data_IF_617615305529
#
_entry.id   IF_617615305529
#
_cell.length_a   1.000
_cell.length_b   1.000
_cell.length_c   1.000
_cell.angle_alpha   90.00
_cell.angle_beta   90.00
_cell.angle_gamma   90.00
#
_symmetry.space_group_name_H-M   'P 1'
#
loop_
_entity.id
_entity.type
_entity.pdbx_description
1 polymer ?
#
# COMPACT_ATOMS: atom_id res chain seq x y z
N UNK A 1 37.36 -1.86 14.41
CA UNK A 1 36.40 -1.26 13.93
C UNK A 1 34.82 -1.67 14.09
N UNK A 2 34.39 -1.01 15.03
CA UNK A 2 33.27 -1.46 15.02
C UNK A 2 32.48 -1.47 13.91
N UNK A 3 32.46 -2.64 12.97
CA UNK A 3 31.59 -2.99 12.14
C UNK A 3 30.24 -2.42 12.61
N UNK A 4 29.61 -1.17 11.53
CA UNK A 4 28.35 -0.75 11.57
C UNK A 4 27.57 -1.76 11.96
N UNK A 5 26.93 -2.60 12.85
CA UNK A 5 25.48 -3.99 12.64
C UNK A 5 25.49 -3.57 11.06
N UNK A 6 25.36 -4.15 10.24
CA UNK A 6 24.85 -4.07 8.82
C UNK A 6 23.34 -3.97 9.23
N UNK A 7 22.80 -4.08 9.88
CA UNK A 7 21.34 -3.97 10.53
C UNK A 7 20.50 -2.59 10.08
N UNK A 8 21.36 -1.56 10.25
CA UNK A 8 21.08 -0.42 9.90
C UNK A 8 20.30 -0.26 8.43
N UNK A 9 21.20 -0.44 7.34
CA UNK A 9 21.06 -0.38 6.07
C UNK A 9 20.25 -1.32 5.72
N UNK A 10 20.50 -2.68 5.80
CA UNK A 10 19.59 -3.65 5.80
C UNK A 10 18.05 -2.95 5.85
N UNK A 11 17.81 -2.82 7.11
CA UNK A 11 16.22 -2.26 7.72
C UNK A 11 15.75 -1.64 6.52
N UNK A 12 16.71 -0.24 6.18
CA UNK A 12 15.91 0.84 5.44
C UNK A 12 15.73 0.16 4.04
N UNK A 13 16.46 -0.80 3.34
CA UNK A 13 16.51 -1.36 2.51
C UNK A 13 15.40 -2.34 2.51
N UNK A 14 15.18 -2.76 3.50
CA UNK A 14 13.83 -3.71 3.51
C UNK A 14 12.69 -3.14 3.92
N UNK A 15 12.64 -2.01 4.77
CA UNK A 15 11.28 -1.07 4.43
C UNK A 15 11.03 -0.71 3.27
N UNK A 16 11.88 -0.35 2.73
CA UNK A 16 11.45 0.53 1.08
C UNK A 16 11.55 -0.29 0.61
N UNK A 17 12.12 -1.60 0.24
CA UNK A 17 11.85 -2.29 -0.75
C UNK A 17 9.95 -3.25 -0.46
N UNK A 18 9.92 -3.34 0.67
CA UNK A 18 8.52 -3.88 1.62
C UNK A 18 7.65 -2.82 1.30
N UNK A 19 7.92 -0.87 0.77
CA UNK A 19 6.73 0.35 0.93
C UNK A 19 6.01 -0.41 -0.62
N UNK A 20 7.55 -0.40 -1.61
CA UNK A 20 7.07 -0.84 -3.01
C UNK A 20 5.81 -1.86 -3.08
N UNK A 21 6.32 -3.08 -2.56
CA UNK A 21 5.08 -4.43 -2.66
C UNK A 21 3.97 -4.00 -1.95
N UNK A 22 3.92 -3.37 -1.45
CA UNK A 22 2.82 -2.79 -0.79
C UNK A 22 1.69 -2.27 -1.42
N UNK A 23 2.94 -1.03 -1.93
CA UNK A 23 2.42 -0.15 -2.83
C UNK A 23 1.68 -0.62 -4.39
N UNK A 24 2.32 -1.87 -4.72
CA UNK A 24 2.11 -2.88 -6.12
C UNK A 24 1.11 -3.57 -5.53
N UNK A 25 0.59 -4.04 -4.50
CA UNK A 25 -0.31 -4.92 -3.82
C UNK A 25 -1.24 -4.14 -4.09
N UNK A 26 -1.55 -2.95 -3.35
CA UNK A 26 -2.83 -2.11 -3.44
C UNK A 26 -2.75 -1.73 -4.61
N UNK A 27 -1.88 -0.88 -5.66
CA UNK A 27 -2.61 -0.78 -6.74
C UNK A 27 -3.33 -2.00 -7.43
N UNK A 28 -3.03 -2.98 -7.67
CA UNK A 28 -3.45 -4.55 -7.65
C UNK A 28 -5.04 -4.65 -7.52
N UNK A 29 -5.16 -4.25 -6.24
CA UNK A 29 -6.33 -4.96 -5.36
C UNK A 29 -7.16 -3.72 -6.05
N UNK A 30 -7.13 -2.35 -6.16
CA UNK A 30 -7.80 -1.29 -6.38
C UNK A 30 -7.99 -1.15 -7.78
N UNK A 31 -7.25 -1.47 -8.87
CA UNK A 31 -7.15 -1.98 -10.49
C UNK A 31 -8.71 -2.76 -10.69
N UNK A 32 -8.34 -3.62 -9.71
CA UNK A 32 -9.53 -4.88 -9.69
C UNK A 32 -10.87 -4.97 -9.16
N UNK A 33 -10.93 -3.23 -8.59
CA UNK A 33 -12.16 -3.09 -8.32
C UNK A 33 -13.05 -1.88 -8.83
N UNK A 34 -13.48 -2.05 -10.19
CA UNK A 34 -13.99 -0.96 -11.00
C UNK A 34 -14.67 0.14 -10.65
N UNK A 35 -15.29 -0.07 -9.01
CA UNK A 35 -15.72 0.98 -8.54
C UNK A 35 -14.74 2.23 -7.34
N UNK A 36 -13.99 1.71 -7.76
CA UNK A 36 -12.46 2.31 -6.94
C UNK A 36 -11.80 3.56 -7.31
N UNK A 37 -12.13 3.33 -9.24
CA UNK A 37 -11.61 4.19 -10.11
C UNK A 37 -9.71 4.74 -9.91
N UNK A 38 -9.31 4.23 -9.90
CA UNK A 38 -7.68 4.03 -9.51
C UNK A 38 -7.72 5.39 -10.52
N UNK A 39 -6.37 5.72 -9.76
CA UNK A 39 -5.76 6.95 -10.65
C UNK A 39 -6.60 8.46 -11.24
N UNK A 40 -7.91 8.58 -10.59
CA UNK A 40 -8.48 9.56 -10.71
C UNK A 40 -8.86 10.65 -9.84
N UNK A 41 -7.94 9.92 -8.40
CA UNK A 41 -8.57 11.50 -7.28
C UNK A 41 -6.58 11.02 -6.54
N UNK A 42 -6.52 11.62 -5.43
CA UNK A 42 -5.83 12.11 -4.66
C UNK A 42 -6.58 11.58 -2.82
N UNK A 43 -5.57 10.82 -2.08
CA UNK A 43 -6.10 10.10 -1.04
C UNK A 43 -4.57 9.07 -0.08
N UNK A 44 -4.92 9.84 0.85
CA UNK A 44 -3.82 9.21 2.05
C UNK A 44 -4.76 8.30 2.90
N UNK A 45 -3.91 7.20 2.80
CA UNK A 45 -4.49 6.19 3.63
C UNK A 45 -3.49 5.65 4.64
N UNK A 46 -3.63 5.06 6.23
CA UNK A 46 -2.92 4.66 6.97
C UNK A 46 -2.94 3.59 6.90
N UNK A 47 -2.38 2.00 7.16
CA UNK A 47 -2.47 0.65 7.04
C UNK A 47 -1.56 0.15 7.99
N UNK A 48 -2.12 -0.56 8.74
CA UNK A 48 -1.62 -1.83 9.92
C UNK A 48 -1.94 -2.79 9.40
N UNK A 49 -0.41 -3.53 9.30
CA UNK A 49 0.00 -4.96 8.44
C UNK A 49 0.11 -5.89 10.09
N UNK A 50 -0.84 -7.23 9.54
CA UNK A 50 -0.05 -7.70 10.71
C UNK A 50 0.75 -8.90 10.35
N UNK A 51 1.43 -9.51 11.62
CA UNK A 51 2.10 -10.22 11.15
C UNK A 51 2.84 -11.53 9.87
N UNK A 52 1.07 -11.99 9.73
CA UNK A 52 0.84 -13.16 8.92
C UNK A 52 0.92 -11.92 7.28
N UNK A 53 0.99 -10.62 7.51
CA UNK A 53 0.61 -10.24 5.85
C UNK A 53 -0.61 -9.93 5.12
N UNK A 54 -1.42 -9.98 7.06
CA UNK A 54 -3.08 -9.04 6.72
C UNK A 54 -2.91 -7.76 6.87
N UNK A 55 -3.07 -6.86 5.91
CA UNK A 55 -3.91 -5.69 6.34
C UNK A 55 -4.88 -5.69 6.99
N UNK A 56 -4.80 -5.23 8.51
CA UNK A 56 -5.66 -5.66 9.56
C UNK A 56 -6.51 -4.48 9.85
N UNK A 57 -6.36 -3.52 9.75
CA UNK A 57 -7.05 -2.05 9.59
C UNK A 57 -6.43 -1.18 8.50
N UNK A 58 -7.26 -0.53 8.07
CA UNK A 58 -7.22 0.85 6.95
C UNK A 58 -8.17 1.81 7.69
N UNK A 59 -8.04 3.21 7.53
CA UNK A 59 -8.40 4.48 7.64
C UNK A 59 -7.45 5.35 6.52
N UNK A 60 -8.38 5.98 6.06
CA UNK A 60 -8.60 7.21 5.36
C UNK A 60 -8.11 8.34 6.33
N UNK A 61 -6.60 9.07 6.04
CA UNK A 61 -5.84 10.34 6.40
C UNK A 61 -6.77 11.37 5.58
N UNK A 62 -6.71 11.75 4.00
CA UNK A 62 -6.92 12.42 3.46
C UNK A 62 -8.25 12.11 1.96
N UNK A 63 -9.38 12.23 2.37
CA UNK A 63 -10.81 11.30 1.33
C UNK A 63 -10.49 12.16 -0.08
N UNK A 64 -11.01 11.23 -0.72
CA UNK A 64 -11.23 11.81 -2.50
C UNK A 64 -11.82 12.46 -2.59
N UNK A 65 -12.81 13.21 -1.28
CA UNK A 65 -13.82 14.23 -2.01
C UNK A 65 -15.53 13.17 -1.98
N UNK A 66 -15.29 12.20 -2.10
CA UNK A 66 -16.39 11.39 -1.68
C UNK A 66 -16.34 10.26 -0.88
N UNK A 67 -17.52 10.40 -0.04
CA UNK A 67 -17.30 9.62 1.47
C UNK A 67 -17.65 8.27 1.11
N UNK A 68 -18.62 8.03 0.25
CA UNK A 68 -18.82 6.23 -0.41
C UNK A 68 -17.05 6.00 -0.41
N UNK A 69 -16.58 6.66 -1.22
CA UNK A 69 -15.60 6.22 -2.27
C UNK A 69 -14.27 6.12 -0.71
N UNK A 70 -14.57 7.00 -0.05
CA UNK A 70 -13.48 6.26 1.23
C UNK A 70 -13.86 5.63 1.92
N UNK A 71 -15.09 5.13 2.50
CA UNK A 71 -15.44 3.99 2.92
C UNK A 71 -15.32 2.74 2.02
N UNK A 72 -15.38 2.94 0.84
CA UNK A 72 -15.01 1.34 -0.03
C UNK A 72 -13.97 1.23 -0.02
N UNK A 73 -12.89 2.69 0.13
CA UNK A 73 -11.30 2.42 0.22
C UNK A 73 -10.66 1.61 1.34
N UNK A 74 -11.34 2.22 2.38
CA UNK A 74 -10.86 1.60 3.56
C UNK A 74 -11.06 -0.23 3.77
N UNK A 75 -12.42 -0.33 2.99
CA UNK A 75 -13.20 -1.61 3.40
C UNK A 75 -12.09 -2.74 2.44
N UNK A 76 -11.96 -2.21 1.69
CA UNK A 76 -11.35 -3.12 0.21
C UNK A 76 -9.62 -2.94 0.79
N UNK A 77 -9.10 -2.24 1.48
CA UNK A 77 -7.54 -2.30 1.87
C UNK A 77 -7.67 -3.48 2.88
N UNK A 78 -8.79 -3.26 4.23
CA UNK A 78 -8.84 -3.83 4.53
C UNK A 78 -8.78 -5.00 4.95
N UNK A 79 -7.90 -6.30 5.43
CA UNK A 79 -8.16 -7.83 4.55
C UNK A 79 -7.40 -7.60 3.94
N UNK A 80 -6.90 -6.78 2.87
CA UNK A 80 -5.62 -7.31 1.80
C UNK A 80 -4.93 -8.17 2.30
N UNK A 81 -4.62 -9.02 1.66
CA UNK A 81 -3.19 -10.16 1.97
C UNK A 81 -1.87 -9.75 1.02
N UNK A 82 -1.06 -9.43 1.91
CA UNK A 82 0.07 -8.79 1.05
C UNK A 82 0.49 -10.87 0.89
N UNK A 83 1.67 -10.80 -0.20
CA UNK A 83 2.50 -12.12 -0.62
C UNK A 83 3.48 -12.51 0.38
N UNK A 84 3.61 -11.47 1.46
CA UNK A 84 4.78 -11.68 2.24
C UNK A 84 4.63 -10.93 3.42
N UNK A 85 5.16 -11.72 4.41
CA UNK A 85 4.90 -10.65 5.71
C UNK A 85 5.89 -9.35 5.94
N UNK A 86 5.29 -8.37 6.70
CA UNK A 86 6.08 -7.73 6.94
C UNK A 86 7.56 -7.67 7.13
N UNK A 87 8.76 -6.53 7.28
CA UNK A 87 9.70 -6.74 8.16
C UNK A 87 9.54 -6.42 9.98
N UNK A 88 10.02 -7.42 11.00
CA UNK A 88 9.65 -6.83 12.20
C UNK A 88 9.59 -5.57 12.88
N UNK A 89 10.43 -4.84 12.39
CA UNK A 89 10.53 -3.55 12.60
C UNK A 89 10.36 -2.34 11.35
N UNK A 90 8.92 -2.81 10.61
CA UNK A 90 8.56 -2.01 9.99
C UNK A 90 7.61 -0.98 10.57
N UNK A 91 8.10 0.28 10.25
CA UNK A 91 6.94 1.16 11.28
C UNK A 91 5.37 1.39 10.74
N UNK A 92 4.69 1.12 11.65
CA UNK A 92 3.00 1.29 11.72
C UNK A 92 2.48 2.31 12.26
N UNK A 93 1.71 2.97 11.68
CA UNK A 93 0.99 2.56 10.17
C UNK A 93 1.65 2.97 9.26
N UNK A 94 1.68 2.38 8.30
CA UNK A 94 2.17 2.47 6.73
C UNK A 94 1.45 3.38 6.04
N UNK A 95 2.06 5.10 5.70
CA UNK A 95 1.01 5.72 5.28
C UNK A 95 1.15 5.38 4.00
N UNK A 96 0.02 5.42 2.90
CA UNK A 96 0.30 5.43 1.68
C UNK A 96 -0.67 6.30 0.85
N UNK A 97 0.02 6.99 -0.31
CA UNK A 97 -0.58 8.20 -0.68
C UNK A 97 -0.86 7.86 -2.68
N UNK A 98 -2.47 7.77 -2.24
CA UNK A 98 -2.85 7.60 -4.18
C UNK A 98 -2.82 8.96 -4.87
N UNK A 99 -2.25 8.56 -5.92
CA UNK A 99 -2.52 10.40 -6.46
C UNK A 99 -3.26 9.76 -8.06
N UNK A 100 -3.90 11.52 -8.96
CA UNK A 100 -3.84 10.90 -9.99
C UNK A 100 -3.04 10.44 -11.01
N UNK A 101 -3.33 9.72 -11.74
CA UNK A 101 -2.11 9.13 -13.18
C UNK A 101 -2.80 9.91 -14.52
N UNK A 102 -1.77 9.71 -15.25
CA UNK A 102 -1.77 10.23 -16.41
C UNK A 102 -2.66 9.35 -17.38
N UNK A 103 -1.76 8.04 -16.86
CA UNK A 103 -2.85 6.69 -17.52
C UNK A 103 -3.29 5.27 -16.20
N UNK A 104 -4.13 5.64 -16.27
CA UNK A 104 -4.21 4.70 -14.86
C UNK A 104 -4.53 2.80 -15.74
N UNK A 105 -5.26 3.06 -16.86
CA UNK A 105 -4.94 1.66 -18.04
C UNK A 105 -3.54 0.95 -17.45
N UNK A 106 -3.03 1.83 -17.86
CA UNK A 106 -1.16 1.48 -18.15
C UNK A 106 -0.61 1.01 -16.79
N UNK A 107 -1.08 2.18 -15.83
CA UNK A 107 -0.37 1.64 -14.31
C UNK A 107 -1.09 0.42 -13.68
N UNK A 108 -2.45 0.18 -14.24
CA UNK A 108 -3.18 -1.48 -13.71
C UNK A 108 -2.60 -2.59 -14.50
N UNK A 109 -2.43 -2.16 -15.71
CA UNK A 109 -1.61 -3.48 -16.44
C UNK A 109 0.07 -3.82 -15.92
N UNK A 110 0.80 -2.57 -15.67
CA UNK A 110 1.97 -2.65 -15.09
C UNK A 110 2.21 -3.34 -13.67
N UNK A 111 0.90 -3.30 -12.63
CA UNK A 111 0.93 -3.72 -11.45
C UNK A 111 0.64 -5.24 -11.72
N UNK A 112 -0.09 -5.58 -12.31
CA UNK A 112 -0.62 -6.74 -12.46
C UNK A 112 0.41 -7.68 -13.27
N UNK A 113 1.17 -7.42 -14.21
CA UNK A 113 2.61 -8.21 -14.78
C UNK A 113 3.46 -7.88 -13.71
N UNK A 114 3.45 -7.18 -12.75
CA UNK A 114 4.96 -7.40 -11.39
C UNK A 114 4.43 -8.26 -10.81
N UNK A 115 2.42 -8.59 -10.65
CA UNK A 115 2.13 -9.91 -9.85
C UNK A 115 2.38 -10.42 -10.48
#
# INVERSE_FOLDING_TARGET
AAARPPAAGARAGAVTRYAGVLQNTVTRALCQWTGAQFGRYRASLQLWIGRNGVVRQARVLAGTGDARRDEALAGVLAGLIMDTPPPADLPQPVTIVLAPRPDPRADCRLAGAAG
#
